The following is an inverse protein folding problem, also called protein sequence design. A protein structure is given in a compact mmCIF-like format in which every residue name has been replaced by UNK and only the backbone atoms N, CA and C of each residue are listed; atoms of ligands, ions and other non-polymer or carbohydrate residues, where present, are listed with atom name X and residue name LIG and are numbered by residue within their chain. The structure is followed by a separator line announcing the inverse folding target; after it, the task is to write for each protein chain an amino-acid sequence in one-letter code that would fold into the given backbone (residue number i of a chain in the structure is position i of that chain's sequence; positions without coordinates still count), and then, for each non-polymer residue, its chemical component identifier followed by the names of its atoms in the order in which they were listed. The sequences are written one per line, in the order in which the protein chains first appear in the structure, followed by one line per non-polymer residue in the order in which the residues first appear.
data_IF_279495046974
#
_entry.id   IF_279495046974
#
_cell.length_a   1.000
_cell.length_b   1.000
_cell.length_c   1.000
_cell.angle_alpha   90.00
_cell.angle_beta   90.00
_cell.angle_gamma   90.00
#
_symmetry.space_group_name_H-M   'P 1'
#
loop_
_entity.id
_entity.type
_entity.pdbx_description
1 polymer ?
#
# COMPACT_ATOMS: atom_id res chain seq x y z
N UNK A 1 -17.30 -35.99 26.69
CA UNK A 1 -16.77 -34.77 26.45
C UNK A 1 -16.85 -33.84 27.34
N UNK A 2 -15.55 -32.70 27.98
CA UNK A 2 -15.57 -31.93 28.28
C UNK A 2 -15.70 -30.86 27.83
N UNK A 3 -16.11 -29.94 28.51
CA UNK A 3 -16.44 -28.97 28.03
C UNK A 3 -15.55 -27.42 28.03
N UNK A 4 -13.68 -27.95 28.87
CA UNK A 4 -12.90 -27.05 29.12
C UNK A 4 -12.05 -26.51 28.55
N UNK A 5 -11.36 -27.69 27.03
CA UNK A 5 -10.33 -27.22 26.54
C UNK A 5 -10.32 -25.62 25.70
N UNK A 6 -11.66 -24.94 25.40
CA UNK A 6 -11.73 -23.81 25.15
C UNK A 6 -11.68 -22.47 25.78
N UNK A 7 -11.38 -22.38 27.36
CA UNK A 7 -10.70 -21.56 28.12
C UNK A 7 -9.83 -20.60 28.15
N UNK A 8 -8.73 -21.59 27.32
CA UNK A 8 -7.72 -21.33 27.29
C UNK A 8 -6.98 -20.87 25.72
N UNK A 9 -7.41 -19.58 24.93
CA UNK A 9 -6.33 -19.73 23.45
C UNK A 9 -4.99 -20.26 23.84
N UNK A 10 -4.75 -20.62 22.46
CA UNK A 10 -3.25 -21.08 22.56
C UNK A 10 -2.63 -20.11 22.55
N UNK A 11 -1.47 -20.03 23.57
CA UNK A 11 -0.47 -19.04 23.99
C UNK A 11 0.07 -17.89 23.08
N UNK A 12 0.50 -18.16 21.81
CA UNK A 12 0.47 -17.46 20.82
C UNK A 12 -0.72 -16.39 20.16
N UNK A 13 -1.67 -17.14 20.03
CA UNK A 13 -3.40 -16.39 20.02
C UNK A 13 -3.38 -15.73 21.01
N UNK A 14 -3.29 -15.40 22.00
CA UNK A 14 -3.23 -15.07 23.44
C UNK A 14 -2.34 -13.66 23.45
N UNK A 15 -1.23 -14.11 22.74
CA UNK A 15 -0.44 -12.81 22.63
C UNK A 15 -0.41 -12.23 21.76
N UNK A 16 -1.05 -12.48 20.54
CA UNK A 16 -1.26 -11.58 19.48
C UNK A 16 -2.39 -10.83 19.55
N UNK A 17 -3.65 -11.16 20.82
CA UNK A 17 -4.73 -10.31 21.02
C UNK A 17 -4.58 -9.44 21.93
N UNK A 18 -3.00 -10.01 23.14
CA UNK A 18 -2.92 -9.30 23.81
C UNK A 18 -1.95 -8.08 23.60
N UNK A 19 -0.93 -7.48 22.32
CA UNK A 19 0.19 -7.33 21.95
C UNK A 19 0.35 -6.72 19.99
N UNK A 20 -0.94 -7.29 19.60
CA UNK A 20 -1.32 -6.69 18.45
C UNK A 20 -0.89 -7.99 17.26
N UNK A 21 -1.04 -7.97 16.65
CA UNK A 21 -0.25 -8.82 15.21
C UNK A 21 0.90 -8.14 14.08
N UNK A 22 1.85 -8.09 14.86
CA UNK A 22 2.92 -6.96 14.46
C UNK A 22 2.84 -7.55 13.16
N UNK A 23 3.19 -8.65 12.75
CA UNK A 23 3.23 -8.72 10.70
C UNK A 23 2.54 -8.64 10.22
N UNK A 24 1.02 -9.08 10.68
CA UNK A 24 -0.07 -8.08 9.57
C UNK A 24 0.03 -6.30 9.68
N UNK A 25 0.54 -5.70 10.72
CA UNK A 25 0.48 -4.33 10.97
C UNK A 25 1.33 -3.59 9.92
N UNK A 26 3.00 -4.84 10.08
CA UNK A 26 3.79 -3.98 9.05
C UNK A 26 4.01 -4.42 7.80
N UNK A 27 3.45 -5.21 7.53
CA UNK A 27 2.35 -5.81 6.26
C UNK A 27 1.44 -4.59 5.36
N UNK A 28 0.70 -4.14 6.19
CA UNK A 28 -0.36 -3.15 5.70
C UNK A 28 0.03 -2.02 5.38
N UNK A 29 1.40 -1.48 6.62
CA UNK A 29 2.20 -0.31 6.69
C UNK A 29 2.56 -0.47 4.78
N UNK A 30 3.75 -1.21 5.06
CA UNK A 30 4.75 -1.70 3.73
C UNK A 30 3.66 -1.29 2.50
N UNK A 31 2.67 -2.08 2.48
CA UNK A 31 1.88 -2.03 0.87
C UNK A 31 1.29 -0.56 0.94
N UNK A 32 0.87 -0.06 2.16
CA UNK A 32 0.10 1.57 2.00
C UNK A 32 1.87 2.90 1.57
N UNK A 33 2.71 2.18 2.10
CA UNK A 33 3.71 2.77 1.97
C UNK A 33 4.23 2.69 0.35
N UNK A 34 4.48 1.27 -0.25
CA UNK A 34 4.46 1.41 -1.44
C UNK A 34 3.62 1.72 -1.95
N UNK A 35 2.41 1.91 -2.16
CA UNK A 35 1.33 2.65 -2.71
C UNK A 35 1.38 3.77 -3.16
N UNK A 36 1.46 4.84 -2.15
CA UNK A 36 1.99 6.04 -2.26
C UNK A 36 3.49 6.23 -2.65
N UNK A 37 4.50 5.65 -2.40
CA UNK A 37 5.53 5.78 -3.20
C UNK A 37 5.38 5.72 -4.41
N UNK A 38 4.54 4.69 -5.20
CA UNK A 38 4.15 4.59 -6.43
C UNK A 38 3.25 5.94 -6.98
N UNK A 39 2.44 6.37 -6.45
CA UNK A 39 1.50 7.53 -6.79
C UNK A 39 2.72 8.76 -6.71
N UNK A 40 3.50 8.53 -5.87
CA UNK A 40 4.22 10.23 -5.57
C UNK A 40 5.25 10.33 -6.73
N UNK A 41 5.82 8.82 -6.86
CA UNK A 41 6.90 8.78 -8.38
C UNK A 41 6.28 8.54 -9.73
N UNK A 42 4.79 8.46 -9.95
CA UNK A 42 4.08 9.31 -11.29
C UNK A 42 4.21 10.76 -12.40
N UNK A 43 5.23 10.54 -12.76
CA UNK A 43 5.52 11.63 -13.55
C UNK A 43 4.72 11.60 -14.83
N UNK A 44 3.81 10.45 -14.93
CA UNK A 44 2.81 10.91 -16.17
C UNK A 44 1.87 11.85 -16.84
N UNK A 45 1.70 12.75 -15.87
CA UNK A 45 1.14 13.54 -16.02
C UNK A 45 2.30 14.60 -16.73
N UNK A 46 3.49 14.80 -16.09
CA UNK A 46 4.27 15.81 -16.61
C UNK A 46 4.98 15.27 -18.37
N UNK A 47 5.05 14.19 -18.27
CA UNK A 47 5.33 13.54 -19.51
C UNK A 47 3.97 13.70 -20.57
N UNK A 48 2.72 13.71 -20.09
CA UNK A 48 1.80 13.96 -20.72
C UNK A 48 1.50 15.77 -21.47
N UNK A 49 1.89 16.64 -21.10
CA UNK A 49 1.88 17.80 -20.77
C UNK A 49 2.90 18.32 -21.66
N UNK A 50 4.51 17.78 -21.42
CA UNK A 50 5.46 17.70 -22.28
C UNK A 50 4.88 17.69 -23.90
N UNK A 51 4.26 16.26 -23.93
CA UNK A 51 4.17 16.04 -25.34
C UNK A 51 3.07 17.17 -26.12
N UNK A 52 1.85 17.60 -25.39
CA UNK A 52 0.91 18.53 -25.75
C UNK A 52 1.89 19.54 -26.48
N UNK A 53 2.52 19.92 -25.75
CA UNK A 53 3.65 21.64 -25.73
C UNK A 53 4.70 21.22 -27.32
N UNK A 54 5.05 19.91 -27.23
CA UNK A 54 5.48 19.32 -28.76
C UNK A 54 5.24 19.52 -29.95
N UNK A 55 3.60 19.16 -30.19
CA UNK A 55 2.68 18.91 -30.73
C UNK A 55 2.13 19.80 -31.25
N UNK A 56 1.79 21.21 -29.84
CA UNK A 56 1.23 21.91 -30.47
C UNK A 56 2.66 23.63 -31.35
N UNK A 57 3.91 22.66 -30.53
CA UNK A 57 4.98 23.47 -30.79
C UNK A 57 5.11 23.46 -33.12
N UNK A 58 5.24 21.76 -32.94
CA UNK A 58 5.20 21.96 -34.43
C UNK A 58 3.86 22.12 -35.40
N UNK A 59 2.46 22.29 -34.54
CA UNK A 59 1.77 22.73 -35.73
C UNK A 59 1.69 24.05 -35.96
N UNK A 60 2.69 24.88 -35.46
CA UNK A 60 2.70 26.18 -35.24
C UNK A 60 3.35 27.11 -36.50
N UNK A 61 4.38 26.19 -36.94
CA UNK A 61 5.03 26.17 -38.09
C UNK A 61 4.58 25.79 -39.76
N UNK A 62 3.53 24.87 -39.56
CA UNK A 62 3.34 24.70 -41.07
C UNK A 62 1.40 25.58 -41.02
#
# INVERSE_FOLDING_TARGET
MNPTETSHPPIYQRLVRERGDVLTETRTVAEQTQHEARQALDWSEVRRAQRKREEGSFSAFD
#
